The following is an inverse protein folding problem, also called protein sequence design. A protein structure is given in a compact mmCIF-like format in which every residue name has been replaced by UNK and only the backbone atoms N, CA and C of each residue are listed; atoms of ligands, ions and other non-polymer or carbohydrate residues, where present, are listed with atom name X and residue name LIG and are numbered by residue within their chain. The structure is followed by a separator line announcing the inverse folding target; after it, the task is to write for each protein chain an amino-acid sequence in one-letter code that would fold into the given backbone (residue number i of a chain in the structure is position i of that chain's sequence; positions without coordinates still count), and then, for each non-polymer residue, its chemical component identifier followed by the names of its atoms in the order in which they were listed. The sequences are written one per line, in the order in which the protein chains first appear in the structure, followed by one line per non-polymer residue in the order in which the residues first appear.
data_IF_025585727912
#
_entry.id   IF_025585727912
#
_cell.length_a   1.000
_cell.length_b   1.000
_cell.length_c   1.000
_cell.angle_alpha   90.00
_cell.angle_beta   90.00
_cell.angle_gamma   90.00
#
_symmetry.space_group_name_H-M   'P 1'
#
loop_
_entity.id
_entity.type
_entity.pdbx_description
1 polymer ?
#
# COMPACT_ATOMS: atom_id res chain seq x y z
N UNK A 1 -13.08 -0.81 1.05
CA UNK A 1 -12.00 -1.33 0.74
C UNK A 1 -12.03 -2.13 1.80
N UNK A 2 -11.73 -3.60 2.12
CA UNK A 2 -11.13 -4.50 3.16
C UNK A 2 -9.72 -4.13 3.62
N UNK A 3 -9.44 -3.30 4.05
CA UNK A 3 -7.35 -3.60 4.04
C UNK A 3 -6.98 -4.76 3.66
N UNK A 4 -5.71 -4.93 3.13
CA UNK A 4 -4.51 -5.86 3.10
C UNK A 4 -4.39 -6.65 3.82
N UNK A 5 -4.97 -6.27 5.19
CA UNK A 5 -4.58 -6.96 6.50
C UNK A 5 -5.04 -8.92 6.39
N UNK A 6 -6.29 -8.87 5.18
CA UNK A 6 -6.35 -10.35 4.82
C UNK A 6 -5.85 -10.97 3.61
N UNK A 7 -5.09 -10.14 2.96
CA UNK A 7 -4.16 -10.98 1.78
C UNK A 7 -3.02 -11.54 2.20
N UNK A 8 -2.70 -12.99 1.95
CA UNK A 8 -1.34 -13.43 2.17
C UNK A 8 -0.58 -12.98 2.09
N UNK A 9 0.59 -12.57 2.43
CA UNK A 9 1.98 -11.87 2.40
C UNK A 9 2.70 -12.29 0.90
N UNK A 10 3.02 -11.26 0.05
CA UNK A 10 3.92 -11.92 -1.00
C UNK A 10 5.01 -13.02 -0.77
N UNK A 11 4.96 -14.09 -1.70
CA UNK A 11 6.64 -15.41 -0.81
C UNK A 11 5.77 -16.45 -0.08
N UNK A 12 4.11 -16.48 0.11
CA UNK A 12 3.79 -17.80 0.38
C UNK A 12 2.89 -18.32 -0.54
N UNK A 13 2.90 -19.79 0.10
CA UNK A 13 2.21 -20.59 -0.94
C UNK A 13 0.82 -20.30 -1.26
N UNK A 14 -0.27 -20.07 -0.03
CA UNK A 14 -1.85 -19.04 -0.38
C UNK A 14 -1.46 -18.00 -1.08
N UNK A 15 -0.56 -17.06 -1.32
CA UNK A 15 -0.24 -15.67 -2.54
C UNK A 15 -0.22 -16.56 -3.46
N UNK A 16 1.15 -17.40 -4.12
CA UNK A 16 0.82 -18.07 -5.30
C UNK A 16 0.22 -18.67 -5.80
N UNK A 17 -0.35 -19.74 -5.26
CA UNK A 17 -1.37 -20.81 -5.75
C UNK A 17 -2.85 -20.02 -5.91
N UNK A 18 -3.36 -19.42 -5.01
CA UNK A 18 -4.64 -19.08 -4.76
C UNK A 18 -4.74 -17.56 -5.12
N UNK A 19 -4.10 -16.81 -4.48
CA UNK A 19 -4.71 -15.40 -5.11
C UNK A 19 -4.17 -14.93 -6.20
N UNK A 20 -2.60 -15.11 -6.44
CA UNK A 20 -2.30 -15.00 -7.99
C UNK A 20 -3.64 -15.54 -9.51
N UNK A 21 -3.18 -16.81 -9.25
CA UNK A 21 -3.71 -17.72 -10.49
C UNK A 21 -5.91 -16.90 -10.42
N UNK A 22 -6.18 -17.06 -9.05
CA UNK A 22 -7.93 -16.14 -8.96
C UNK A 22 -7.90 -15.36 -8.98
N UNK A 23 -7.00 -14.04 -9.22
CA UNK A 23 -7.42 -12.87 -9.67
C UNK A 23 -6.82 -12.37 -11.37
N UNK A 24 -5.86 -13.31 -11.83
CA UNK A 24 -5.49 -13.04 -13.14
C UNK A 24 -6.44 -13.81 -13.86
N UNK A 25 -7.40 -14.45 -13.36
CA UNK A 25 -8.62 -15.06 -13.92
C UNK A 25 -9.88 -14.29 -13.91
N UNK A 26 -9.96 -13.57 -12.76
CA UNK A 26 -10.86 -12.75 -12.74
C UNK A 26 -10.59 -11.31 -13.63
N UNK A 27 -9.30 -10.98 -13.50
CA UNK A 27 -8.87 -9.67 -14.31
C UNK A 27 -9.03 -9.90 -16.38
N UNK A 28 -8.95 -11.38 -16.35
CA UNK A 28 -9.33 -11.62 -17.78
C UNK A 28 -10.42 -11.51 -18.00
N UNK A 29 -11.61 -11.74 -17.31
CA UNK A 29 -13.08 -12.11 -17.58
C UNK A 29 -13.67 -10.78 -16.92
N UNK A 30 -13.67 -10.02 -16.22
CA UNK A 30 -14.23 -8.68 -15.62
C UNK A 30 -13.00 -7.28 -15.70
N UNK A 31 -12.02 -7.44 -16.51
CA UNK A 31 -11.10 -6.27 -16.44
C UNK A 31 -11.15 -5.00 -15.92
N UNK A 32 -12.69 -4.54 -16.83
CA UNK A 32 -13.32 -3.16 -17.13
C UNK A 32 -14.05 -2.96 -15.39
N UNK A 33 -14.56 -3.89 -14.80
CA UNK A 33 -15.44 -3.74 -13.26
C UNK A 33 -14.28 -3.04 -12.65
N UNK A 34 -15.09 -2.56 -12.04
CA UNK A 34 -14.32 -1.57 -10.57
C UNK A 34 -15.38 -2.29 -9.61
N UNK A 35 -14.67 -2.23 -8.85
CA UNK A 35 -15.23 -2.15 -7.05
C UNK A 35 -16.33 -0.99 -6.84
N UNK A 36 -17.06 -1.06 -6.57
CA UNK A 36 -17.88 0.23 -5.43
C UNK A 36 -17.08 0.24 -4.18
N UNK A 37 -15.89 1.19 -3.72
CA UNK A 37 -15.08 1.03 -2.77
C UNK A 37 -15.58 2.80 -2.49
N UNK A 38 -16.37 2.98 -1.75
CA UNK A 38 -16.39 4.38 -0.61
C UNK A 38 -15.04 4.15 0.10
N UNK A 39 -13.76 4.60 0.01
CA UNK A 39 -12.65 4.45 0.60
C UNK A 39 -13.33 4.98 2.04
N UNK A 40 -13.32 4.96 2.86
CA UNK A 40 -13.83 5.64 4.80
C UNK A 40 -12.42 5.17 5.47
N UNK A 41 -12.34 6.88 4.69
CA UNK A 41 -11.15 7.47 5.71
C UNK A 41 -11.61 7.25 6.97
N UNK A 42 -11.17 6.79 8.40
CA UNK A 42 -11.07 6.52 9.24
C UNK A 42 -11.31 8.15 10.34
N UNK A 43 -10.30 8.66 10.10
CA UNK A 43 -9.16 9.39 10.47
C UNK A 43 -9.56 11.36 10.50
N UNK A 44 -10.13 11.56 9.09
CA UNK A 44 -9.88 12.93 8.63
C UNK A 44 -10.88 13.71 7.81
N UNK A 45 -11.70 14.02 8.33
CA UNK A 45 -13.13 14.47 7.47
C UNK A 45 -12.62 15.66 6.57
N UNK A 46 -11.59 16.51 6.29
CA UNK A 46 -11.04 17.12 5.46
C UNK A 46 -10.55 16.74 4.43
N UNK A 47 -9.73 15.43 4.51
CA UNK A 47 -9.16 14.33 3.46
C UNK A 47 -10.51 14.00 2.34
N UNK A 48 -11.41 13.43 3.36
CA UNK A 48 -12.69 12.81 2.64
C UNK A 48 -12.91 13.74 1.65
N UNK A 49 -13.47 15.27 2.53
CA UNK A 49 -14.05 16.74 1.65
C UNK A 49 -12.93 16.63 -0.17
N UNK A 50 -11.40 17.04 0.51
CA UNK A 50 -10.56 16.95 -0.76
C UNK A 50 -11.09 15.99 -1.93
N UNK A 51 -10.50 14.86 -1.36
CA UNK A 51 -11.24 13.59 -2.26
C UNK A 51 -12.40 13.82 -3.35
N UNK A 52 -13.63 14.40 -2.96
CA UNK A 52 -14.82 14.61 -2.92
C UNK A 52 -14.46 15.76 -3.97
N UNK A 53 -14.06 16.45 -3.98
CA UNK A 53 -13.95 18.30 -4.52
C UNK A 53 -12.75 18.05 -5.40
N UNK A 54 -11.99 17.32 -5.30
CA UNK A 54 -10.50 17.38 -6.13
C UNK A 54 -11.21 16.97 -7.75
N UNK A 55 -11.44 17.84 -8.66
CA UNK A 55 -11.28 17.68 -10.39
C UNK A 55 -10.78 16.98 -10.87
N UNK A 56 -9.34 16.77 -10.75
CA UNK A 56 -8.21 16.03 -11.36
C UNK A 56 -8.24 14.51 -10.76
N UNK A 57 -8.83 13.90 -9.27
CA UNK A 57 -8.83 12.81 -8.59
C UNK A 57 -9.81 12.18 -9.63
N UNK A 58 -9.39 11.03 -10.42
CA UNK A 58 -10.73 9.97 -10.89
C UNK A 58 -11.64 9.67 -9.39
N UNK A 59 -12.92 9.30 -9.77
CA UNK A 59 -13.77 9.14 -8.52
C UNK A 59 -14.21 7.55 -8.47
N UNK A 60 -13.94 6.72 -9.78
CA UNK A 60 -14.39 5.33 -9.91
C UNK A 60 -13.72 4.68 -9.05
N UNK A 61 -14.08 3.37 -8.28
CA UNK A 61 -13.35 2.43 -7.81
C UNK A 61 -11.92 2.02 -8.46
N UNK A 62 -11.21 0.92 -8.54
CA UNK A 62 -10.62 0.25 -8.89
C UNK A 62 -11.01 -1.06 -9.85
N UNK A 63 -10.01 -1.43 -11.30
CA UNK A 63 -11.32 -1.85 -11.39
C UNK A 63 -10.44 -3.54 -11.29
N UNK A 64 -10.81 -4.74 -11.56
CA UNK A 64 -10.23 -6.43 -11.28
C UNK A 64 -8.86 -6.25 -12.19
N UNK A 65 -8.64 -5.92 -13.01
CA UNK A 65 -7.35 -5.19 -13.79
C UNK A 65 -6.19 -4.81 -13.06
N UNK A 66 -6.82 -3.64 -12.67
CA UNK A 66 -5.87 -3.06 -11.24
C UNK A 66 -5.77 -3.61 -10.23
N UNK A 67 -6.48 -4.41 -9.45
CA UNK A 67 -5.71 -5.15 -8.67
C UNK A 67 -5.04 -6.44 -9.00
N UNK A 68 -5.60 -6.87 -9.91
CA UNK A 68 -4.20 -7.78 -10.63
C UNK A 68 -3.52 -7.54 -10.77
N UNK A 69 -2.94 -6.63 -10.85
CA UNK A 69 -1.55 -5.90 -10.94
C UNK A 69 -0.96 -5.44 -10.22
N UNK A 70 -1.75 -4.89 -8.81
CA UNK A 70 -1.05 -4.57 -7.76
C UNK A 70 -0.79 -5.52 -7.08
N UNK A 71 -1.27 -6.83 -7.07
CA UNK A 71 -1.05 -8.08 -6.30
C UNK A 71 0.40 -8.99 -7.59
N UNK A 72 0.63 -8.62 -9.20
CA UNK A 72 1.63 -8.95 -9.43
C UNK A 72 2.71 -8.15 -9.45
N UNK A 73 2.53 -6.82 -9.17
CA UNK A 73 3.46 -5.98 -8.08
C UNK A 73 4.47 -6.61 -7.19
N UNK A 74 3.60 -6.68 -6.63
CA UNK A 74 3.86 -7.25 -4.95
C UNK A 74 5.02 -8.35 -5.41
N UNK A 75 4.47 -9.31 -6.15
CA UNK A 75 4.93 -10.61 -5.84
C UNK A 75 6.26 -10.21 -6.88
N UNK A 76 6.65 -9.37 -7.68
CA UNK A 76 8.18 -9.14 -8.41
C UNK A 76 8.69 -8.47 -7.73
N UNK A 77 8.24 -7.56 -6.82
CA UNK A 77 8.86 -6.82 -5.32
C UNK A 77 9.58 -7.85 -4.70
N UNK A 78 8.85 -8.60 -4.54
CA UNK A 78 9.34 -9.66 -3.63
C UNK A 78 10.37 -10.34 -3.94
N UNK A 79 9.94 -10.75 -5.67
CA UNK A 79 11.08 -11.64 -5.69
C UNK A 79 12.73 -10.27 -6.28
N UNK A 80 12.01 -9.43 -6.32
CA UNK A 80 13.38 -8.31 -6.53
C UNK A 80 14.45 -8.04 -5.28
N UNK A 81 13.76 -8.47 -4.52
CA UNK A 81 14.54 -8.08 -3.22
C UNK A 81 16.24 -8.78 -2.92
N UNK A 82 16.33 -9.61 -3.42
CA UNK A 82 17.66 -10.32 -3.60
C UNK A 82 18.54 -8.96 -4.48
N UNK A 83 18.13 -8.23 -5.03
CA UNK A 83 18.96 -7.32 -5.89
C UNK A 83 18.73 -6.03 -5.88
N UNK A 84 18.18 -5.67 -4.88
CA UNK A 84 18.18 -4.19 -3.99
C UNK A 84 20.33 -4.45 -3.71
N UNK A 85 20.56 -3.06 -4.19
CA UNK A 85 22.20 -2.48 -3.48
C UNK A 85 22.17 -2.08 -2.03
N UNK A 86 23.11 -3.21 -1.44
CA UNK A 86 23.22 -3.01 0.28
C UNK A 86 23.65 -1.75 0.79
N UNK A 87 24.07 -1.23 0.11
CA UNK A 87 24.54 0.48 0.34
C UNK A 87 23.71 1.61 0.31
N UNK A 88 22.26 1.44 -0.85
CA UNK A 88 21.19 2.01 -0.63
C UNK A 88 20.66 2.39 0.69
N UNK A 89 20.28 3.92 0.89
CA UNK A 89 20.16 4.18 2.41
C UNK A 89 18.46 3.83 1.95
N UNK A 90 17.28 3.67 2.85
CA UNK A 90 16.20 3.90 2.46
C UNK A 90 15.47 4.15 3.95
N UNK A 91 14.08 4.72 3.51
CA UNK A 91 13.30 5.15 4.47
C UNK A 91 12.25 4.72 4.23
N UNK A 92 11.63 3.95 5.09
CA UNK A 92 10.25 4.25 5.25
C UNK A 92 9.37 4.46 6.08
N UNK A 93 8.64 5.48 5.64
CA UNK A 93 7.40 5.92 6.58
C UNK A 93 6.03 5.25 6.22
N UNK A 94 5.41 4.87 7.79
CA UNK A 94 3.83 4.32 7.54
C UNK A 94 2.79 4.54 8.67
N UNK A 95 1.98 4.90 8.67
CA UNK A 95 1.14 5.07 9.74
C UNK A 95 0.77 2.87 10.34
N UNK A 96 0.56 3.34 11.52
CA UNK A 96 0.17 1.93 12.35
C UNK A 96 -1.39 1.96 12.06
N UNK A 97 -2.06 2.75 11.94
CA UNK A 97 -3.83 2.84 11.99
C UNK A 97 -4.07 3.06 10.10
N UNK A 98 -2.97 2.93 8.55
CA UNK A 98 -3.32 3.07 8.06
C UNK A 98 -4.76 1.82 7.83
N UNK A 99 -6.22 2.64 7.35
CA UNK A 99 -6.80 1.67 6.49
C UNK A 99 -6.68 1.13 5.65
N UNK A 100 -5.72 1.34 4.47
CA UNK A 100 -5.57 1.20 3.32
C UNK A 100 -4.74 -0.08 3.05
N UNK A 101 -3.39 0.39 3.50
CA UNK A 101 -2.10 -0.72 3.37
C UNK A 101 -1.50 -0.98 4.79
N UNK A 102 -1.71 -2.68 5.20
CA UNK A 102 -1.47 -3.07 6.22
C UNK A 102 0.06 -2.75 6.63
N UNK A 103 -0.15 -1.69 7.93
CA UNK A 103 1.27 -1.69 8.96
C UNK A 103 1.98 -3.26 8.87
N UNK A 104 1.72 -4.60 9.15
CA UNK A 104 1.82 -5.68 9.09
C UNK A 104 2.51 -6.50 7.78
N UNK A 105 2.07 -5.88 7.01
CA UNK A 105 2.54 -6.19 4.98
C UNK A 105 4.06 -5.57 5.40
N UNK A 106 4.11 -4.22 5.86
CA UNK A 106 5.30 -2.95 5.24
C UNK A 106 6.64 -3.43 6.29
N UNK A 107 5.96 -4.07 7.83
CA UNK A 107 7.33 -4.12 8.76
C UNK A 107 7.67 -5.70 8.42
N UNK A 108 6.67 -6.96 7.56
CA UNK A 108 7.23 -7.81 7.23
C UNK A 108 8.32 -7.96 6.19
N UNK A 109 8.55 -6.89 5.37
CA UNK A 109 8.92 -6.30 4.10
C UNK A 109 10.56 -5.57 4.22
N UNK A 110 9.85 -4.78 5.48
CA UNK A 110 11.54 -4.18 5.71
C UNK A 110 12.37 -5.34 6.35
N UNK A 111 11.81 -5.98 7.40
CA UNK A 111 12.59 -7.43 7.32
C UNK A 111 12.85 -8.10 7.08
N UNK A 112 12.41 -8.68 5.95
CA UNK A 112 13.46 -9.46 4.68
C UNK A 112 14.38 -8.81 4.05
N UNK A 113 14.20 -7.55 3.97
CA UNK A 113 14.80 -6.55 3.02
C UNK A 113 16.28 -6.85 3.57
N UNK A 114 17.79 -6.96 2.93
CA UNK A 114 18.57 -7.36 3.34
C UNK A 114 19.94 -6.51 2.82
N UNK A 115 19.04 -4.94 3.66
CA UNK A 115 20.14 -3.52 3.72
C UNK A 115 21.05 -3.56 4.65
N UNK A 116 22.44 -2.79 4.51
CA UNK A 116 22.73 -2.22 6.15
C UNK A 116 22.29 -0.67 6.34
N UNK A 117 22.02 0.10 5.60
CA UNK A 117 20.71 1.16 5.98
C UNK A 117 19.55 1.54 5.28
N UNK A 118 19.00 1.07 6.77
CA UNK A 118 17.07 0.98 6.32
C UNK A 118 16.63 1.47 7.63
N UNK A 119 15.69 2.40 7.31
CA UNK A 119 15.02 2.71 8.96
C UNK A 119 13.37 2.47 8.09
N UNK A 120 12.52 1.82 9.56
CA UNK A 120 11.17 2.32 9.74
C UNK A 120 10.73 3.06 10.24
N UNK A 121 10.39 4.81 10.22
CA UNK A 121 9.90 5.44 11.19
C UNK A 121 7.95 5.17 11.10
N UNK A 122 7.20 4.65 12.18
CA UNK A 122 6.26 4.51 12.57
C UNK A 122 5.32 5.94 12.38
N UNK A 123 4.16 6.10 12.23
CA UNK A 123 3.53 7.14 12.81
C UNK A 123 2.00 6.37 13.52
N UNK A 124 1.69 6.94 14.85
CA UNK A 124 0.91 6.23 15.46
C UNK A 124 -0.60 7.08 15.59
N UNK A 125 -0.52 8.10 14.71
CA UNK A 125 -1.52 9.45 15.05
C UNK A 125 -2.20 9.99 13.68
N UNK A 126 -2.40 8.76 12.68
CA UNK A 126 -1.95 9.28 11.06
C UNK A 126 -3.07 8.05 10.71
N UNK A 127 -3.21 8.38 9.41
CA UNK A 127 -4.12 7.09 8.31
C UNK A 127 -3.49 7.24 7.46
N UNK A 128 -3.64 7.27 5.84
CA UNK A 128 -2.98 6.47 4.77
C UNK A 128 -2.66 8.12 3.73
N UNK A 129 -2.85 9.02 4.28
CA UNK A 129 -2.63 10.63 3.78
C UNK A 129 -1.58 11.16 4.03
N UNK A 130 -0.36 10.42 4.57
CA UNK A 130 0.39 10.80 5.42
C UNK A 130 1.29 12.43 5.30
N UNK A 131 0.99 12.62 3.76
CA UNK A 131 1.93 13.82 3.45
C UNK A 131 0.64 15.32 3.12
N UNK A 132 -0.88 14.72 3.17
CA UNK A 132 -1.92 16.12 2.91
C UNK A 132 -2.79 15.87 4.77
N UNK A 133 -2.78 14.88 5.26
CA UNK A 133 -2.99 14.83 7.34
C UNK A 133 -2.72 16.19 7.75
N UNK A 134 -3.30 16.05 8.62
CA UNK A 134 -2.81 17.28 9.83
C UNK A 134 -1.57 16.77 10.88
N UNK A 135 -0.80 17.49 11.12
CA UNK A 135 0.54 17.41 12.19
C UNK A 135 1.68 16.23 11.19
N UNK A 136 1.50 16.47 9.77
CA UNK A 136 2.39 15.88 8.71
C UNK A 136 3.71 16.52 8.89
N UNK A 137 3.96 17.74 9.85
CA UNK A 137 5.10 18.36 9.82
C UNK A 137 5.97 17.57 10.20
N UNK A 138 6.14 16.04 11.15
CA UNK A 138 6.75 15.36 11.47
C UNK A 138 7.55 14.48 10.39
N UNK A 139 6.54 14.26 9.50
CA UNK A 139 7.01 13.52 8.65
C UNK A 139 7.93 14.06 7.58
N UNK A 140 7.42 15.39 7.43
CA UNK A 140 8.38 16.19 6.24
C UNK A 140 9.65 16.84 7.08
N UNK A 141 10.00 16.91 8.40
CA UNK A 141 11.23 17.03 8.96
C UNK A 141 11.97 15.48 8.64
N UNK A 142 10.96 14.47 9.17
CA UNK A 142 12.18 13.24 8.70
C UNK A 142 12.46 12.97 7.92
N UNK A 143 12.29 13.34 7.12
CA UNK A 143 12.38 13.37 5.49
C UNK A 143 13.19 14.29 4.79
N UNK A 144 13.81 15.74 5.43
CA UNK A 144 14.47 16.60 4.99
C UNK A 144 15.55 16.66 6.39
N UNK A 145 15.76 15.54 7.49
CA UNK A 145 17.10 15.24 8.57
C UNK A 145 17.67 14.55 7.69
#
# INVERSE_FOLDING_TARGET
MTSFKKIAPPGSYLYGLFYMPVTRIISSILSTIRSVSEIHYSSFPHIIDMCKYDKFRFKGGVTCRFVYEILRAMKNLNKDMEHFTKDIPILFIHSRNDCICYYGVVVSFYDKLKLKNKELYTIEDMDHILTSELSNENVLNKITD
#
